data_IF_267684371604
#
_entry.id   IF_267684371604
#
_cell.length_a   1.000
_cell.length_b   1.000
_cell.length_c   1.000
_cell.angle_alpha   90.00
_cell.angle_beta   90.00
_cell.angle_gamma   90.00
#
_symmetry.space_group_name_H-M   'P 1'
#
loop_
_entity.id
_entity.type
_entity.pdbx_description
1 polymer ?
#
# COMPACT_ATOMS: atom_id res chain seq x y z
N UNK A 1 -23.01 1.93 10.52
CA UNK A 1 -21.16 1.66 10.03
C UNK A 1 -20.58 2.81 9.28
N UNK A 2 -20.88 3.58 8.52
CA UNK A 2 -20.12 4.59 8.38
C UNK A 2 -19.97 5.60 9.24
N UNK A 3 -21.20 6.04 10.10
CA UNK A 3 -21.07 6.49 11.28
C UNK A 3 -19.97 6.54 12.10
N UNK A 4 -19.32 5.45 12.17
CA UNK A 4 -18.65 4.59 13.55
C UNK A 4 -17.34 5.09 12.57
N UNK A 5 -17.15 4.48 11.45
CA UNK A 5 -16.10 4.77 10.36
C UNK A 5 -15.73 5.99 10.67
N UNK A 6 -16.11 7.30 10.34
CA UNK A 6 -16.48 8.78 10.38
C UNK A 6 -15.80 8.85 11.91
N UNK A 7 -17.24 8.67 12.46
CA UNK A 7 -16.33 8.93 13.79
C UNK A 7 -15.02 8.80 14.26
N UNK A 8 -14.46 7.57 13.87
CA UNK A 8 -13.35 6.87 14.11
C UNK A 8 -12.17 7.85 13.73
N UNK A 9 -12.53 7.69 12.36
CA UNK A 9 -11.96 8.79 11.34
C UNK A 9 -11.80 10.11 11.85
N UNK A 10 -12.70 10.42 12.47
CA UNK A 10 -12.73 12.14 12.93
C UNK A 10 -11.46 11.89 14.40
N UNK A 11 -12.01 10.77 15.11
CA UNK A 11 -11.35 10.40 16.60
C UNK A 11 -9.32 10.35 16.07
N UNK A 12 -9.56 9.60 15.40
CA UNK A 12 -8.25 9.24 15.28
C UNK A 12 -7.39 10.21 14.06
N UNK A 13 -7.97 11.00 13.61
CA UNK A 13 -7.45 12.23 12.21
C UNK A 13 -7.38 11.46 11.55
N UNK A 14 -8.25 11.23 10.70
CA UNK A 14 -8.04 10.79 9.00
C UNK A 14 -7.39 11.69 8.03
N UNK A 15 -7.01 12.96 8.26
CA UNK A 15 -5.77 13.39 7.44
C UNK A 15 -4.83 13.23 7.84
N UNK A 16 -4.62 12.18 9.41
CA UNK A 16 -3.28 11.70 9.82
C UNK A 16 -3.18 10.43 9.42
N UNK A 17 -4.16 9.65 8.84
CA UNK A 17 -4.03 8.81 8.30
C UNK A 17 -3.39 8.82 6.80
N UNK A 18 -4.74 9.54 6.34
CA UNK A 18 -3.74 10.05 4.90
C UNK A 18 -2.44 11.08 4.74
N UNK A 19 -1.86 11.55 6.20
CA UNK A 19 -0.70 11.90 5.96
C UNK A 19 0.36 11.22 5.87
N UNK A 20 0.30 10.36 6.43
CA UNK A 20 1.52 9.00 6.08
C UNK A 20 1.68 8.57 5.31
N UNK A 21 0.68 9.30 4.11
CA UNK A 21 1.23 8.59 2.36
C UNK A 21 2.28 9.79 2.14
N UNK A 22 3.39 10.17 1.60
CA UNK A 22 4.45 10.62 1.56
C UNK A 22 3.74 11.22 -0.33
N UNK A 23 3.20 10.18 -1.15
CA UNK A 23 3.18 10.12 -2.41
C UNK A 23 1.97 11.28 -2.37
N UNK A 24 0.76 10.84 -1.41
CA UNK A 24 -0.78 11.97 -0.96
C UNK A 24 -0.10 13.03 -1.25
N UNK A 25 1.10 13.23 0.22
CA UNK A 25 1.25 14.80 0.28
C UNK A 25 1.92 15.60 -0.84
N UNK A 26 2.64 14.71 -1.26
CA UNK A 26 3.84 15.59 -2.65
C UNK A 26 2.69 15.80 -4.21
N UNK A 27 1.66 14.76 -4.38
CA UNK A 27 0.69 15.01 -5.39
C UNK A 27 -0.34 15.23 -5.18
N UNK A 28 -1.39 16.25 -5.87
CA UNK A 28 -2.83 16.32 -5.24
C UNK A 28 -3.72 14.65 -5.60
N UNK A 29 -4.70 15.07 -5.42
CA UNK A 29 -5.94 13.60 -5.76
C UNK A 29 -5.75 13.81 -7.25
N UNK A 30 -6.06 14.38 -8.07
CA UNK A 30 -6.24 14.46 -9.66
C UNK A 30 -4.89 14.46 -10.33
N UNK A 31 -4.07 15.24 -10.12
CA UNK A 31 -2.77 14.22 -10.63
C UNK A 31 -2.59 12.75 -10.48
N UNK A 32 -2.68 12.09 -8.95
CA UNK A 32 -2.64 10.98 -8.84
C UNK A 32 -3.36 10.15 -9.47
N UNK A 33 -4.50 10.81 -9.50
CA UNK A 33 -5.94 9.55 -10.46
C UNK A 33 -5.71 9.62 -11.80
N UNK A 34 -4.90 10.89 -12.37
CA UNK A 34 -4.58 11.05 -13.89
C UNK A 34 -3.59 9.87 -14.14
N UNK A 35 -2.31 9.98 -13.14
CA UNK A 35 -1.48 8.82 -13.58
C UNK A 35 -1.74 7.72 -13.18
N UNK A 36 -2.49 7.24 -12.52
CA UNK A 36 -3.47 6.21 -12.31
C UNK A 36 -3.81 5.74 -13.46
N UNK A 37 -4.53 6.35 -13.90
CA UNK A 37 -5.64 6.20 -15.31
C UNK A 37 -4.92 6.07 -16.81
N UNK A 38 -3.83 7.00 -16.62
CA UNK A 38 -2.93 6.49 -17.91
C UNK A 38 -2.09 4.70 -17.96
N UNK A 39 -1.92 4.25 -17.05
CA UNK A 39 -1.38 3.07 -16.47
C UNK A 39 -2.23 2.20 -16.59
N UNK A 40 -3.63 2.37 -16.12
CA UNK A 40 -4.66 1.33 -16.38
C UNK A 40 -4.71 1.43 -18.12
N UNK A 41 -4.97 2.62 -18.44
CA UNK A 41 -4.91 2.35 -19.73
C UNK A 41 -4.04 1.78 -20.86
N UNK A 42 -2.83 1.83 -20.41
CA UNK A 42 -1.73 1.83 -21.33
C UNK A 42 -1.47 -0.01 -20.83
N UNK A 43 -1.47 -0.38 -19.83
CA UNK A 43 -1.08 -2.12 -19.50
C UNK A 43 -2.51 -2.41 -18.70
N UNK A 44 -3.34 -2.79 -19.71
CA UNK A 44 -4.16 -3.80 -19.00
C UNK A 44 -4.22 -5.47 -18.37
N UNK A 45 -2.93 -5.98 -18.05
CA UNK A 45 -2.62 -6.74 -17.25
C UNK A 45 -1.95 -6.04 -16.02
N UNK A 46 -1.65 -4.72 -15.69
CA UNK A 46 -0.92 -4.43 -14.27
C UNK A 46 -2.13 -3.81 -13.66
N UNK A 47 -1.07 -3.60 -12.75
CA UNK A 47 -1.98 -2.33 -11.36
C UNK A 47 -0.97 -1.34 -11.31
N UNK A 48 -1.71 -0.26 -10.56
CA UNK A 48 -0.53 0.52 -9.73
C UNK A 48 -0.79 0.55 -8.59
N UNK A 49 0.34 0.20 -7.84
CA UNK A 49 0.35 0.06 -6.14
C UNK A 49 1.54 1.22 -5.77
N UNK A 50 1.27 2.10 -4.77
CA UNK A 50 2.12 2.64 -4.24
C UNK A 50 2.49 1.73 -3.03
N UNK A 51 3.89 1.72 -2.65
CA UNK A 51 4.42 1.19 -1.26
C UNK A 51 5.43 2.04 -0.62
N UNK A 52 4.46 2.27 0.80
CA UNK A 52 5.97 3.07 1.89
C UNK A 52 5.71 2.15 2.99
N UNK A 53 7.05 2.87 3.65
CA UNK A 53 6.91 2.10 5.14
C UNK A 53 6.07 2.73 6.05
N UNK A 54 5.60 2.09 6.71
CA UNK A 54 4.55 2.27 7.62
C UNK A 54 5.65 3.55 8.94
N UNK A 55 4.58 4.71 9.54
CA UNK A 55 5.46 5.68 9.78
C UNK A 55 5.66 5.58 11.20
N UNK A 56 5.00 4.56 11.79
CA UNK A 56 5.77 4.13 13.63
C UNK A 56 7.01 3.59 12.69
N UNK A 57 7.18 2.53 12.05
CA UNK A 57 8.48 1.76 11.81
C UNK A 57 9.71 2.12 11.72
N UNK A 58 10.31 1.59 12.46
CA UNK A 58 12.14 2.21 11.86
C UNK A 58 12.96 1.21 11.97
N UNK A 59 12.20 0.07 12.08
CA UNK A 59 13.34 -1.49 12.04
C UNK A 59 13.51 -1.99 10.92
N UNK A 60 13.52 -1.08 10.09
CA UNK A 60 13.86 -1.35 8.34
C UNK A 60 13.51 -0.18 7.75
N UNK A 61 14.45 -0.16 6.50
CA UNK A 61 14.85 1.19 5.59
C UNK A 61 13.95 1.73 5.13
N UNK A 62 13.98 2.57 4.54
CA UNK A 62 12.89 3.38 3.91
C UNK A 62 13.30 2.83 1.99
N UNK A 63 11.91 2.20 1.74
CA UNK A 63 12.36 1.72 0.38
C UNK A 63 12.53 2.84 -0.79
N UNK A 64 13.33 2.59 -1.64
CA UNK A 64 14.00 3.54 -2.47
C UNK A 64 13.47 3.94 -3.75
N UNK A 65 12.27 2.84 -3.69
CA UNK A 65 11.30 2.86 -5.15
C UNK A 65 9.99 2.56 -4.39
N UNK A 66 8.88 3.34 -4.62
CA UNK A 66 7.42 3.44 -4.41
C UNK A 66 6.44 3.19 -4.88
N UNK A 67 6.99 3.25 -6.73
CA UNK A 67 5.59 2.82 -7.45
C UNK A 67 5.79 1.84 -8.03
N UNK A 68 5.22 0.84 -8.14
CA UNK A 68 5.09 -0.57 -8.47
C UNK A 68 3.78 -1.02 -9.84
N UNK A 69 4.05 -1.34 -10.87
CA UNK A 69 3.63 -1.85 -11.81
C UNK A 69 3.47 -3.41 -12.10
N UNK A 70 2.33 -4.26 -11.10
CA UNK A 70 2.04 -5.28 -10.90
C UNK A 70 1.55 -6.54 -11.72
N UNK A 71 1.94 -6.94 -11.86
CA UNK A 71 0.79 -7.99 -12.86
C UNK A 71 -0.03 -8.77 -12.11
N UNK A 72 -1.59 -8.41 -12.79
CA UNK A 72 -2.48 -8.75 -12.13
C UNK A 72 -2.65 -10.19 -11.38
N UNK A 73 -1.93 -11.24 -11.67
CA UNK A 73 -1.67 -12.49 -11.52
C UNK A 73 -0.81 -13.10 -10.51
N UNK A 74 0.21 -12.01 -10.07
CA UNK A 74 0.77 -11.97 -8.38
C UNK A 74 0.31 -12.06 -7.53
N UNK A 75 0.89 -13.34 -6.65
CA UNK A 75 0.35 -13.22 -5.18
C UNK A 75 0.87 -12.16 -4.58
N UNK A 76 0.38 -12.25 -3.04
CA UNK A 76 1.42 -11.00 -2.19
C UNK A 76 2.03 -11.67 -1.96
N UNK A 77 2.04 -13.04 -1.75
CA UNK A 77 3.26 -13.43 -1.11
C UNK A 77 4.32 -13.00 -1.96
N UNK A 78 4.17 -13.47 -3.73
CA UNK A 78 5.42 -13.12 -4.50
C UNK A 78 5.45 -11.13 -4.65
N UNK A 79 4.80 -10.93 -4.35
CA UNK A 79 5.21 -9.69 -4.49
C UNK A 79 5.56 -8.82 -2.83
N UNK A 80 4.95 -9.55 -2.01
CA UNK A 80 6.19 -9.13 -0.69
C UNK A 80 7.55 -9.43 -0.52
N UNK A 81 7.91 -10.67 -1.19
CA UNK A 81 8.85 -11.21 -1.55
C UNK A 81 10.09 -10.21 -2.79
N UNK A 82 9.05 -9.62 -3.77
CA UNK A 82 10.05 -8.68 -4.45
C UNK A 82 10.33 -7.18 -3.67
N UNK A 83 9.60 -6.97 -2.31
CA UNK A 83 9.60 -6.02 -1.58
C UNK A 83 11.04 -6.21 -0.60
N UNK A 84 10.54 -7.52 -0.54
CA UNK A 84 11.79 -8.10 0.85
C UNK A 84 13.47 -7.30 0.45
N UNK A 85 13.10 -8.30 -1.20
CA UNK A 85 14.60 -8.25 -1.69
C UNK A 85 14.96 -7.02 -2.25
N UNK A 86 13.74 -5.37 -2.53
CA UNK A 86 14.55 -4.55 -2.60
C UNK A 86 14.89 -3.76 -1.39
N UNK A 87 14.14 -4.06 -0.29
CA UNK A 87 14.49 -3.65 1.11
C UNK A 87 15.77 -3.89 1.66
N UNK A 88 16.51 -5.04 0.82
CA UNK A 88 17.95 -6.15 0.98
C UNK A 88 17.57 -6.78 3.01
N UNK A 89 16.41 -6.80 3.40
CA UNK A 89 16.11 -7.19 4.86
C UNK A 89 16.93 -8.66 5.06
N UNK A 90 17.09 -9.03 6.01
CA UNK A 90 17.20 -10.16 6.51
C UNK A 90 16.18 -11.01 6.64
N UNK A 91 16.31 -12.53 6.37
CA UNK A 91 15.52 -13.37 6.15
C UNK A 91 14.43 -13.79 7.15
N UNK A 92 15.34 -13.48 8.18
CA UNK A 92 14.63 -13.83 9.76
C UNK A 92 14.14 -12.71 10.36
N UNK A 93 13.68 -11.48 9.75
CA UNK A 93 12.86 -10.30 9.43
C UNK A 93 11.56 -10.81 9.19
N UNK A 94 10.40 -10.79 10.22
CA UNK A 94 9.08 -10.92 9.82
C UNK A 94 8.70 -9.56 8.83
N UNK A 95 7.90 -9.83 7.68
CA UNK A 95 7.80 -8.47 6.97
C UNK A 95 6.22 -8.77 6.80
N UNK A 96 5.18 -7.10 6.81
CA UNK A 96 3.94 -7.65 6.88
C UNK A 96 3.86 -6.44 5.90
N UNK A 97 2.55 -6.93 4.96
CA UNK A 97 2.19 -5.53 3.89
C UNK A 97 0.61 -5.27 4.60
N UNK A 98 0.32 -4.12 4.50
CA UNK A 98 -0.91 -4.02 5.06
C UNK A 98 -1.80 -2.58 4.31
N UNK A 99 -3.04 -2.70 4.08
CA UNK A 99 -3.74 -1.52 3.08
C UNK A 99 -3.61 -0.46 3.51
N UNK A 100 -4.40 0.51 3.13
CA UNK A 100 -4.43 2.25 4.06
C UNK A 100 -5.56 1.77 4.57
N UNK A 101 -6.13 0.86 5.20
CA UNK A 101 -7.33 0.21 6.09
C UNK A 101 -7.20 -0.42 6.96
N UNK A 102 -5.54 -0.69 7.21
CA UNK A 102 -4.95 -1.46 7.86
C UNK A 102 -4.78 -2.65 8.09
N UNK A 103 -5.95 -3.62 7.10
CA UNK A 103 -6.39 -4.90 6.67
C UNK A 103 -4.71 -5.82 6.29
N UNK A 104 -4.21 -7.05 6.91
CA UNK A 104 -3.39 -7.84 6.49
C UNK A 104 -4.17 -8.95 5.74
N UNK A 105 -3.71 -9.23 4.47
CA UNK A 105 -4.10 -10.09 3.62
C UNK A 105 -3.79 -11.51 3.27
N UNK A 106 -4.29 -12.36 2.76
CA UNK A 106 -3.73 -13.60 2.55
C UNK A 106 -2.88 -13.37 1.90
N UNK A 107 -1.75 -14.45 2.14
CA UNK A 107 -0.37 -14.47 1.08
C UNK A 107 -0.53 -15.24 -0.26
N UNK A 108 -1.37 -16.02 -0.28
CA UNK A 108 -2.13 -16.52 -1.38
C UNK A 108 -3.11 -15.71 -2.51
N UNK A 109 -3.51 -14.36 -2.05
CA UNK A 109 -4.48 -13.82 -2.63
C UNK A 109 -3.39 -13.27 -3.78
N UNK A 110 -4.61 -13.21 -4.80
CA UNK A 110 -4.02 -12.37 -5.90
C UNK A 110 -3.96 -10.81 -5.81
N UNK A 111 -3.26 -9.89 -6.53
CA UNK A 111 -2.58 -8.55 -6.41
C UNK A 111 -4.01 -7.99 -7.22
N UNK A 112 -4.19 -8.38 -8.19
CA UNK A 112 -5.76 -7.73 -8.52
C UNK A 112 -6.91 -7.97 -7.54
N UNK A 113 -6.84 -8.96 -7.08
CA UNK A 113 -7.87 -8.85 -5.77
C UNK A 113 -7.68 -8.02 -4.66
N UNK A 114 -6.73 -7.90 -4.73
CA UNK A 114 -6.63 -6.42 -3.22
C UNK A 114 -6.86 -5.62 -3.36
N UNK A 115 -6.41 -4.92 -4.89
CA UNK A 115 -6.23 -3.88 -5.78
C UNK A 115 -7.70 -3.61 -5.62
N UNK A 116 -8.38 -4.44 -6.30
CA UNK A 116 -10.18 -4.13 -6.37
C UNK A 116 -10.83 -4.23 -5.53
N UNK A 117 -10.79 -4.53 -4.20
CA UNK A 117 -11.22 -4.57 -2.78
C UNK A 117 -10.40 -3.21 -2.25
N UNK A 118 -9.43 -2.49 -2.06
CA UNK A 118 -9.09 -1.85 -1.80
C UNK A 118 -8.16 -0.75 -2.24
N UNK A 119 -8.65 -0.90 -3.48
CA UNK A 119 -8.05 0.91 -4.25
C UNK A 119 -8.45 2.18 -3.79
N UNK A 120 -7.55 2.80 -3.80
CA UNK A 120 -7.63 4.63 -3.23
C UNK A 120 -8.63 5.17 -4.23
N UNK A 121 -9.69 6.20 -4.10
CA UNK A 121 -10.31 6.54 -5.02
C UNK A 121 -9.50 7.19 -5.77
N UNK A 122 -8.31 7.39 -6.04
CA UNK A 122 -7.51 7.88 -6.90
C UNK A 122 -7.18 6.72 -8.08
N UNK A 123 -7.01 5.45 -7.43
CA UNK A 123 -7.34 4.61 -8.30
C UNK A 123 -5.52 4.22 -8.21
N UNK A 124 -5.15 4.17 -7.26
CA UNK A 124 -3.69 3.64 -6.62
C UNK A 124 -4.05 2.48 -5.85
N UNK A 125 -3.31 1.64 -5.88
CA UNK A 125 -3.80 0.61 -4.15
C UNK A 125 -2.32 1.27 -3.46
N UNK A 126 -2.74 1.60 -1.55
CA UNK A 126 -1.62 2.02 -1.09
C UNK A 126 -1.13 1.21 0.04
N UNK A 127 -0.16 0.13 -0.43
CA UNK A 127 0.49 -0.68 0.76
C UNK A 127 1.32 0.04 1.74
N UNK A 128 1.23 -0.50 2.62
CA UNK A 128 2.74 0.07 3.63
C UNK A 128 3.54 -1.34 4.29
N UNK A 129 4.10 -1.18 4.61
CA UNK A 129 5.19 -2.32 4.89
C UNK A 129 6.02 -2.14 6.32
N UNK A 130 6.11 -2.49 7.16
CA UNK A 130 6.39 -3.51 8.61
C UNK A 130 6.65 -4.45 9.00
N UNK A 131 7.11 -3.86 10.18
CA UNK A 131 7.52 -5.28 11.16
C UNK A 131 6.58 -5.79 11.88
N UNK A 132 6.83 -6.88 12.69
CA UNK A 132 5.49 -7.67 13.01
C UNK A 132 4.80 -7.23 14.08
N UNK A 133 6.30 -6.15 14.72
CA UNK A 133 5.88 -5.92 16.44
C UNK A 133 5.12 -4.44 16.07
N UNK A 134 4.78 -3.95 15.17
CA UNK A 134 4.40 -2.49 14.86
C UNK A 134 2.95 -2.52 15.05
N UNK A 135 1.99 -3.27 15.13
CA UNK A 135 0.69 -3.04 15.05
C UNK A 135 0.38 -3.99 17.11
N UNK A 136 1.60 -4.14 17.63
CA UNK A 136 1.07 -4.37 18.78
C UNK A 136 -0.07 -4.45 19.60
#
# INVERSE_FOLDING_TARGET
MDKFKDKVKTLFDTNKYNSTSKFKQEFDFESRKQEALEVLQKYSDRIPIIVERYSNCDMVPLIDKRKYLVPVDLTLSQFLWTIRKRLNVDSSIALFLFDEYGNVHSNTKLMVNIYEECKNSDLFLYLQYSTENTFG
#
